data_IF_377780076728
#
_entry.id   IF_377780076728
#
_cell.length_a   1.000
_cell.length_b   1.000
_cell.length_c   1.000
_cell.angle_alpha   90.00
_cell.angle_beta   90.00
_cell.angle_gamma   90.00
#
_symmetry.space_group_name_H-M   'P 1'
#
loop_
_entity.id
_entity.type
_entity.pdbx_description
1 polymer ?
#
# COMPACT_ATOMS: atom_id res chain seq x y z
N UNK A 1 -41.81 1.15 -19.57
CA UNK A 1 -40.23 1.02 -18.56
C UNK A 1 -38.98 1.38 -19.62
N UNK A 2 -39.17 2.29 -20.86
CA UNK A 2 -37.90 2.34 -21.61
C UNK A 2 -37.18 3.84 -20.67
N UNK A 3 -38.11 4.77 -20.43
CA UNK A 3 -37.65 6.46 -20.39
C UNK A 3 -36.91 6.46 -19.12
N UNK A 4 -37.24 5.09 -18.11
CA UNK A 4 -35.84 5.22 -16.59
C UNK A 4 -34.27 5.05 -17.18
N UNK A 5 -34.11 3.84 -18.32
CA UNK A 5 -33.23 2.65 -18.20
C UNK A 5 -32.06 4.01 -19.52
N UNK A 6 -32.59 4.81 -20.28
CA UNK A 6 -32.23 5.67 -21.22
C UNK A 6 -31.64 6.95 -20.03
N UNK A 7 -32.11 7.50 -19.24
CA UNK A 7 -31.80 8.30 -18.24
C UNK A 7 -30.99 8.14 -17.68
N UNK A 8 -30.83 6.60 -17.07
CA UNK A 8 -29.62 6.15 -15.84
C UNK A 8 -28.55 5.76 -16.97
N UNK A 9 -28.52 5.22 -18.51
CA UNK A 9 -27.31 5.49 -19.15
C UNK A 9 -26.61 7.09 -19.23
N UNK A 10 -27.33 8.22 -19.97
CA UNK A 10 -27.08 9.33 -20.14
C UNK A 10 -26.66 9.89 -18.96
N UNK A 11 -26.86 9.38 -17.40
CA UNK A 11 -26.23 10.38 -16.45
C UNK A 11 -24.91 9.55 -16.43
N UNK A 12 -24.84 8.03 -16.20
CA UNK A 12 -23.49 7.20 -16.56
C UNK A 12 -22.61 8.05 -17.04
N UNK A 13 -22.86 7.72 -18.16
CA UNK A 13 -22.00 8.54 -19.31
C UNK A 13 -21.47 9.87 -19.14
N UNK A 14 -22.50 10.77 -18.56
CA UNK A 14 -22.01 12.20 -18.19
C UNK A 14 -20.95 12.36 -16.80
N UNK A 15 -21.65 11.62 -16.15
CA UNK A 15 -20.90 11.06 -15.19
C UNK A 15 -19.06 10.79 -15.44
N UNK A 16 -18.98 9.90 -16.29
CA UNK A 16 -17.86 9.63 -16.89
C UNK A 16 -16.96 11.00 -17.87
N UNK A 17 -17.41 11.44 -18.60
CA UNK A 17 -17.27 12.61 -18.68
C UNK A 17 -16.51 13.45 -17.96
N UNK A 18 -17.45 14.00 -17.11
CA UNK A 18 -16.95 15.16 -16.28
C UNK A 18 -15.85 14.58 -14.97
N UNK A 19 -16.04 13.22 -14.88
CA UNK A 19 -14.86 12.84 -14.32
C UNK A 19 -13.42 13.01 -14.58
N UNK A 20 -13.34 12.83 -16.33
CA UNK A 20 -12.65 12.89 -16.85
C UNK A 20 -11.93 14.20 -17.34
N UNK A 21 -12.82 15.13 -17.35
CA UNK A 21 -11.99 16.62 -17.27
C UNK A 21 -11.61 16.96 -16.06
N UNK A 22 -12.54 16.92 -14.94
CA UNK A 22 -11.89 16.67 -13.40
C UNK A 22 -10.23 16.30 -13.83
N UNK A 23 -10.22 14.94 -13.84
CA UNK A 23 -8.65 14.44 -14.02
C UNK A 23 -7.84 15.44 -14.61
N UNK A 24 -8.36 15.70 -15.88
CA UNK A 24 -7.37 16.81 -16.72
C UNK A 24 -6.97 17.95 -16.52
N UNK A 25 -8.38 18.52 -15.24
CA UNK A 25 -7.91 19.70 -15.25
C UNK A 25 -7.15 20.04 -13.70
N UNK A 26 -6.76 21.07 -13.28
CA UNK A 26 -6.23 21.13 -12.00
C UNK A 26 -7.36 21.86 -10.85
N UNK A 27 -8.11 22.32 -10.87
CA UNK A 27 -9.25 23.26 -10.21
C UNK A 27 -10.04 22.35 -9.26
N UNK A 28 -10.56 22.97 -8.65
CA UNK A 28 -10.89 22.10 -7.02
C UNK A 28 -12.37 21.43 -7.71
N UNK A 29 -12.33 20.25 -6.75
CA UNK A 29 -13.82 19.86 -7.25
C UNK A 29 -14.50 19.49 -5.64
N UNK A 30 -15.26 20.25 -5.82
CA UNK A 30 -16.60 20.21 -4.80
C UNK A 30 -16.87 19.12 -4.24
N UNK A 31 -17.10 18.95 -3.03
CA UNK A 31 -17.50 17.69 -1.91
C UNK A 31 -19.05 17.23 -2.27
N UNK A 32 -19.68 17.65 -3.20
CA UNK A 32 -21.04 17.28 -3.38
C UNK A 32 -20.96 16.84 -4.92
N UNK A 33 -20.25 17.24 -5.48
CA UNK A 33 -19.56 16.66 -6.75
C UNK A 33 -19.13 15.25 -6.81
N UNK A 34 -18.08 15.05 -5.47
CA UNK A 34 -17.64 14.05 -5.46
C UNK A 34 -18.85 12.69 -4.93
N UNK A 35 -19.32 13.82 -4.04
CA UNK A 35 -20.45 12.60 -3.41
C UNK A 35 -21.54 12.30 -4.85
N UNK A 36 -21.99 12.84 -5.91
CA UNK A 36 -22.72 12.86 -6.35
C UNK A 36 -22.11 11.72 -7.52
N UNK A 37 -21.07 12.05 -8.30
CA UNK A 37 -20.43 10.73 -9.15
C UNK A 37 -20.01 9.37 -8.14
N UNK A 38 -19.67 9.42 -7.16
CA UNK A 38 -19.53 8.31 -5.93
C UNK A 38 -21.28 7.63 -5.77
N UNK A 39 -21.68 8.35 -6.13
CA UNK A 39 -23.22 7.28 -5.87
C UNK A 39 -24.03 7.05 -7.24
N UNK A 40 -23.39 7.36 -8.31
CA UNK A 40 -23.58 6.74 -9.92
C UNK A 40 -22.43 5.28 -9.62
N UNK A 41 -21.18 5.86 -9.13
CA UNK A 41 -20.39 4.57 -9.70
C UNK A 41 -20.69 3.48 -8.94
N UNK A 42 -21.23 3.49 -7.42
CA UNK A 42 -21.98 2.37 -6.87
C UNK A 42 -22.85 2.24 -7.32
N UNK A 43 -23.77 3.16 -7.84
CA UNK A 43 -25.59 2.35 -8.35
C UNK A 43 -24.82 1.56 -9.87
N UNK A 44 -24.18 1.92 -10.67
CA UNK A 44 -23.26 1.05 -11.73
C UNK A 44 -22.37 -0.58 -11.15
N UNK A 45 -22.06 0.50 -9.94
CA UNK A 45 -20.92 -0.84 -9.92
C UNK A 45 -19.82 -0.78 -10.38
N UNK A 46 -19.45 0.08 -10.94
CA UNK A 46 -18.06 0.04 -11.87
C UNK A 46 -16.48 0.47 -11.66
N UNK A 47 -16.03 -0.36 -11.83
CA UNK A 47 -14.44 -0.43 -11.66
C UNK A 47 -13.35 0.58 -11.85
N UNK A 48 -13.79 1.25 -13.19
CA UNK A 48 -12.88 1.72 -13.73
C UNK A 48 -13.47 3.50 -13.21
N UNK A 49 -14.60 3.67 -12.60
CA UNK A 49 -14.96 4.80 -11.78
C UNK A 49 -14.49 4.79 -10.34
N UNK A 50 -14.49 3.85 -9.81
CA UNK A 50 -14.21 3.47 -8.51
C UNK A 50 -12.74 3.87 -8.53
N UNK A 51 -11.62 3.78 -9.26
CA UNK A 51 -10.34 3.96 -9.70
C UNK A 51 -10.22 5.36 -9.78
N UNK A 52 -11.01 6.04 -10.70
CA UNK A 52 -10.79 6.95 -10.88
C UNK A 52 -11.09 8.09 -9.66
N UNK A 53 -12.23 7.72 -9.21
CA UNK A 53 -12.82 7.99 -7.94
C UNK A 53 -11.69 8.22 -6.61
N UNK A 54 -11.00 7.35 -6.54
CA UNK A 54 -10.09 7.06 -5.76
C UNK A 54 -8.82 8.49 -5.85
N UNK A 55 -8.50 8.36 -7.29
CA UNK A 55 -7.67 8.78 -8.03
C UNK A 55 -7.82 10.42 -7.51
N UNK A 56 -8.73 11.23 -7.62
CA UNK A 56 -9.40 12.50 -7.55
C UNK A 56 -9.42 12.50 -6.22
N UNK A 57 -9.69 11.62 -4.91
CA UNK A 57 -9.84 12.08 -4.20
C UNK A 57 -8.54 12.18 -3.17
N UNK A 58 -7.21 11.32 -3.68
CA UNK A 58 -6.43 11.06 -3.09
C UNK A 58 -5.46 12.75 -4.03
N UNK A 59 -5.60 12.97 -5.04
CA UNK A 59 -5.39 14.58 -5.48
C UNK A 59 -5.87 15.83 -4.45
N UNK A 60 -7.30 15.55 -4.19
CA UNK A 60 -7.95 16.73 -3.49
C UNK A 60 -8.17 16.50 -1.81
N UNK A 61 -7.83 15.57 -1.47
CA UNK A 61 -8.58 14.83 -0.02
C UNK A 61 -7.38 13.75 0.78
N UNK A 62 -6.40 13.73 0.40
CA UNK A 62 -5.09 13.01 0.80
C UNK A 62 -5.46 12.58 2.29
N UNK A 63 -5.33 11.35 2.51
CA UNK A 63 -5.11 11.02 3.98
C UNK A 63 -6.69 11.66 5.06
N UNK A 64 -7.50 11.59 4.39
CA UNK A 64 -9.03 12.38 4.69
C UNK A 64 -9.63 10.65 5.37
N UNK A 65 -9.77 10.55 6.89
CA UNK A 65 -10.06 9.45 7.33
C UNK A 65 -11.92 9.67 7.04
N UNK A 66 -12.42 10.85 6.56
CA UNK A 66 -14.11 10.58 6.09
C UNK A 66 -13.94 9.61 5.02
N UNK A 67 -13.14 9.25 3.83
CA UNK A 67 -13.05 8.74 2.83
C UNK A 67 -12.60 7.14 2.99
N UNK A 68 -11.71 7.26 3.60
CA UNK A 68 -11.32 5.74 4.14
C UNK A 68 -11.94 4.58 3.75
N UNK A 69 -13.14 4.91 4.56
CA UNK A 69 -13.99 3.38 4.50
C UNK A 69 -14.54 3.32 3.09
N UNK A 70 -15.15 4.73 2.57
CA UNK A 70 -15.49 4.44 0.97
C UNK A 70 -14.62 3.80 -0.07
N UNK A 71 -13.29 4.00 0.11
CA UNK A 71 -12.39 3.47 -0.47
C UNK A 71 -12.54 2.19 -0.62
N UNK A 72 -11.88 1.83 1.03
CA UNK A 72 -11.80 0.20 1.70
C UNK A 72 -13.49 -0.66 0.66
N UNK A 73 -14.59 0.32 1.16
CA UNK A 73 -15.71 -0.62 0.56
C UNK A 73 -15.25 -1.15 -1.08
N UNK A 74 -14.61 0.06 -1.85
CA UNK A 74 -14.38 -0.35 -3.16
C UNK A 74 -13.60 -1.42 -3.42
N UNK A 75 -12.85 -1.44 -2.60
CA UNK A 75 -11.81 -2.64 -2.75
C UNK A 75 -12.41 -4.22 -2.50
N UNK A 76 -13.29 -4.21 -1.15
CA UNK A 76 -14.22 -5.82 -1.32
C UNK A 76 -15.06 -5.86 -2.28
N UNK A 77 -15.89 -4.82 -2.59
CA UNK A 77 -16.91 -4.75 -3.71
C UNK A 77 -16.37 -5.46 -5.34
N UNK A 78 -14.74 -4.60 -5.87
CA UNK A 78 -14.03 -5.01 -6.84
C UNK A 78 -13.82 -6.27 -6.64
N UNK A 79 -12.84 -6.98 -5.76
CA UNK A 79 -12.29 -7.84 -5.59
C UNK A 79 -13.16 -9.31 -5.46
N UNK A 80 -14.69 -8.80 -4.92
CA UNK A 80 -15.78 -9.85 -5.24
C UNK A 80 -16.25 -10.34 -6.31
N UNK A 81 -16.65 -8.93 -7.24
CA UNK A 81 -16.75 -8.69 -8.95
C UNK A 81 -15.56 -9.64 -9.72
N UNK A 82 -14.41 -9.66 -9.05
CA UNK A 82 -13.32 -9.98 -9.89
C UNK A 82 -13.05 -9.00 -11.03
N UNK A 83 -13.15 -7.55 -10.69
CA UNK A 83 -12.71 -6.69 -11.24
C UNK A 83 -11.81 -6.32 -11.85
N UNK A 84 -11.78 -6.05 -13.10
CA UNK A 84 -10.03 -5.68 -13.82
C UNK A 84 -9.35 -4.94 -13.65
N UNK A 85 -9.96 -3.84 -12.64
CA UNK A 85 -9.32 -2.61 -12.14
C UNK A 85 -8.59 -2.59 -10.73
N UNK A 86 -8.83 -3.76 -9.72
CA UNK A 86 -8.76 -4.34 -8.63
C UNK A 86 -7.06 -3.76 -8.18
N UNK A 87 -5.67 -4.20 -8.92
CA UNK A 87 -4.84 -3.62 -8.69
C UNK A 87 -4.66 -2.39 -8.54
N UNK A 88 -5.12 -1.42 -9.57
CA UNK A 88 -5.34 0.18 -9.26
C UNK A 88 -5.83 0.57 -8.18
N UNK A 89 -6.84 0.63 -8.00
CA UNK A 89 -7.72 0.20 -6.42
C UNK A 89 -6.88 -0.07 -5.46
N UNK A 90 -6.53 -1.30 -5.36
CA UNK A 90 -5.57 -1.72 -4.48
C UNK A 90 -4.37 -0.01 -4.19
N UNK A 91 -3.66 -0.05 -5.42
CA UNK A 91 -2.64 1.07 -5.12
C UNK A 91 -2.90 2.38 -4.95
N UNK A 92 -3.98 2.75 -5.25
CA UNK A 92 -4.62 3.76 -4.81
C UNK A 92 -5.32 3.69 -3.37
N UNK A 93 -5.62 2.94 -2.34
CA UNK A 93 -5.97 2.68 -1.33
C UNK A 93 -4.50 2.79 -0.56
N UNK A 94 -3.84 2.11 -1.33
CA UNK A 94 -2.46 2.26 0.13
C UNK A 94 -1.86 4.08 -0.07
N UNK A 95 -1.88 4.45 -1.47
CA UNK A 95 -1.51 5.46 -1.37
C UNK A 95 -2.11 6.84 -0.82
N UNK A 96 -3.38 6.29 -0.54
CA UNK A 96 -4.58 7.32 -0.08
C UNK A 96 -4.34 7.35 1.83
N UNK A 97 -5.05 5.91 1.88
CA UNK A 97 -5.28 5.12 3.27
C UNK A 97 -4.39 4.16 3.61
N UNK A 98 -3.10 4.30 3.76
CA UNK A 98 -2.24 3.07 4.51
C UNK A 98 -2.52 2.45 5.60
N UNK A 99 -3.08 3.41 6.55
CA UNK A 99 -3.04 3.14 7.65
C UNK A 99 -4.52 2.52 7.74
N UNK A 100 -5.69 2.74 7.53
CA UNK A 100 -6.66 2.07 7.02
C UNK A 100 -7.04 0.57 6.08
N UNK A 101 -6.22 0.63 5.54
CA UNK A 101 -5.97 -0.64 4.64
C UNK A 101 -5.16 -1.36 5.34
N UNK A 102 -3.95 -1.39 6.54
CA UNK A 102 -2.97 -2.07 6.64
C UNK A 102 -3.32 -2.54 8.27
N UNK A 103 -4.51 -1.55 9.00
CA UNK A 103 -5.75 -2.21 9.85
C UNK A 103 -6.66 -2.86 9.98
N UNK A 104 -7.24 -3.28 8.88
CA UNK A 104 -8.23 -3.89 8.75
C UNK A 104 -8.25 -5.21 8.05
N UNK A 105 -9.58 -6.36 7.94
CA UNK A 105 -9.62 -7.03 7.72
C UNK A 105 -9.69 -7.00 5.95
N UNK A 106 -10.36 -6.38 5.12
CA UNK A 106 -10.36 -6.32 4.00
C UNK A 106 -9.62 -6.72 3.02
N UNK A 107 -8.41 -6.47 3.12
CA UNK A 107 -7.15 -6.99 2.46
C UNK A 107 -7.20 -8.24 2.82
N UNK A 108 -7.01 -9.34 3.57
CA UNK A 108 -7.51 -11.13 3.52
C UNK A 108 -8.65 -11.31 2.59
N UNK A 109 -9.60 -10.71 2.75
CA UNK A 109 -11.11 -11.24 1.94
C UNK A 109 -10.96 -10.09 0.59
N UNK A 110 -9.73 -9.48 0.29
CA UNK A 110 -9.59 -9.15 -1.15
C UNK A 110 -8.76 -10.22 -1.72
N UNK A 111 -7.58 -10.87 -0.85
CA UNK A 111 -6.51 -11.81 -1.71
C UNK A 111 -7.57 -12.79 -2.02
N UNK A 112 -8.26 -13.23 -0.63
CA UNK A 112 -8.93 -14.49 -1.24
C UNK A 112 -9.78 -14.56 -2.59
N UNK A 113 -10.72 -13.22 -2.49
CA UNK A 113 -11.48 -12.98 -3.66
C UNK A 113 -10.91 -12.87 -5.32
N UNK A 114 -9.64 -12.04 -5.06
CA UNK A 114 -8.74 -11.70 -6.57
C UNK A 114 -7.28 -11.39 -5.57
N UNK A 115 -6.64 -12.66 -5.71
CA UNK A 115 -5.37 -12.65 -5.32
C UNK A 115 -4.59 -12.05 -6.19
N UNK A 116 -4.43 -12.10 -7.23
CA UNK A 116 -3.91 -11.90 -8.12
C UNK A 116 -3.98 -10.27 -8.48
N UNK A 117 -5.06 -9.43 -8.44
CA UNK A 117 -5.36 -8.31 -8.58
C UNK A 117 -4.85 -7.41 -7.16
N UNK A 118 -4.86 -8.10 -6.05
CA UNK A 118 -4.52 -7.12 -5.18
C UNK A 118 -3.00 -7.68 -4.98
N UNK A 119 -2.06 -8.96 -5.42
CA UNK A 119 -0.53 -8.97 -5.45
C UNK A 119 -0.15 -8.06 -6.50
N UNK A 120 -0.60 -7.35 -8.01
CA UNK A 120 -0.36 -6.63 -8.60
C UNK A 120 -0.39 -4.94 -8.06
N UNK A 121 -1.45 -4.58 -7.19
CA UNK A 121 -1.83 -3.53 -6.49
C UNK A 121 -0.65 -3.73 -5.73
N UNK A 122 -0.43 -4.37 -4.81
CA UNK A 122 0.60 -4.38 -3.55
C UNK A 122 1.84 -3.97 -4.13
N UNK A 123 2.42 -5.05 -5.77
CA UNK A 123 3.63 -4.80 -6.15
C UNK A 123 3.47 -3.33 -7.05
N UNK A 124 2.78 -2.90 -6.95
CA UNK A 124 2.94 -1.43 -7.90
C UNK A 124 3.00 -0.49 -6.89
N UNK A 125 2.68 -0.54 -5.84
CA UNK A 125 2.36 0.25 -4.27
C UNK A 125 4.23 0.27 -4.12
N UNK A 126 4.96 -1.08 -3.81
CA UNK A 126 6.20 -1.12 -3.43
C UNK A 126 6.89 -0.12 -4.43
N UNK A 127 6.74 -0.89 -5.67
CA UNK A 127 7.73 -0.42 -6.96
C UNK A 127 7.79 1.31 -6.89
N UNK A 128 6.36 1.97 -6.58
CA UNK A 128 6.07 3.35 -6.42
C UNK A 128 7.05 4.11 -5.30
N UNK A 129 7.39 2.95 -4.30
CA UNK A 129 8.00 3.37 -3.08
C UNK A 129 6.41 3.88 -2.02
N UNK A 130 5.35 3.92 -2.65
CA UNK A 130 4.48 4.28 -2.03
C UNK A 130 4.56 3.62 -0.20
N UNK A 131 4.11 2.29 -0.44
CA UNK A 131 4.57 1.27 0.56
C UNK A 131 5.89 0.72 0.85
N UNK A 132 6.71 1.02 2.20
CA UNK A 132 7.44 0.09 2.57
C UNK A 132 7.32 -1.16 2.83
N UNK A 133 8.28 -1.88 1.87
CA UNK A 133 8.51 -3.74 1.96
C UNK A 133 7.88 -4.18 3.55
N UNK A 134 8.83 -3.63 4.65
CA UNK A 134 8.48 -3.98 6.08
C UNK A 134 7.30 -3.65 6.77
N UNK A 135 6.50 -2.36 5.99
CA UNK A 135 5.40 -2.34 6.33
C UNK A 135 4.19 -3.00 6.06
N UNK A 136 4.60 -3.90 5.10
CA UNK A 136 3.77 -5.49 4.61
C UNK A 136 3.23 -6.17 5.59
N UNK A 137 2.05 -6.57 6.02
CA UNK A 137 2.05 -7.42 6.88
C UNK A 137 2.65 -8.94 6.50
N UNK A 138 2.77 -9.53 7.45
CA UNK A 138 3.11 -10.97 7.35
C UNK A 138 2.52 -12.11 6.67
N UNK A 139 1.01 -11.85 7.77
CA UNK A 139 -0.28 -11.96 7.21
C UNK A 139 -0.89 -12.30 6.16
N UNK A 140 -0.40 -10.95 4.94
CA UNK A 140 -0.66 -10.82 3.61
C UNK A 140 -0.02 -11.61 2.98
N UNK A 141 1.12 -11.64 3.22
CA UNK A 141 2.25 -12.68 2.16
C UNK A 141 2.10 -14.24 2.29
N UNK A 142 1.64 -14.59 3.43
CA UNK A 142 0.99 -15.98 3.86
C UNK A 142 0.25 -16.47 2.90
N UNK A 143 -1.25 -15.92 3.17
CA UNK A 143 -2.35 -15.81 2.65
C UNK A 143 -1.99 -15.91 1.11
N UNK A 144 -1.56 -14.55 0.87
CA UNK A 144 -0.92 -14.40 -0.63
C UNK A 144 -0.96 -15.92 -1.52
N UNK A 145 0.20 -16.40 -0.78
CA UNK A 145 1.01 -17.79 -1.24
C UNK A 145 0.17 -18.83 -1.57
N UNK A 146 -0.70 -18.73 0.08
CA UNK A 146 -2.13 -19.99 0.26
C UNK A 146 -2.63 -20.11 -0.82
N UNK A 147 -3.30 -18.93 -0.71
CA UNK A 147 -4.54 -18.99 -1.99
C UNK A 147 -3.66 -19.18 -3.50
N UNK A 148 -2.52 -19.32 -3.92
CA UNK A 148 -2.21 -18.64 -4.77
C UNK A 148 -1.40 -20.20 -5.37
N UNK A 149 -1.23 -21.50 -4.73
CA UNK A 149 -0.42 -22.12 -5.01
C UNK A 149 -1.57 -23.21 -5.85
N UNK A 150 -2.89 -23.13 -5.73
CA UNK A 150 -3.91 -23.72 -6.82
C UNK A 150 -4.25 -23.34 -7.87
N UNK A 151 -3.84 -21.78 -8.68
CA UNK A 151 -3.75 -20.94 -8.89
C UNK A 151 -2.77 -21.01 -10.01
N UNK A 152 -3.45 -20.68 -11.68
CA UNK A 152 -2.77 -20.61 -12.89
C UNK A 152 -1.11 -19.70 -12.91
N UNK A 153 -0.27 -20.63 -13.29
CA UNK A 153 1.15 -20.37 -13.75
C UNK A 153 1.45 -18.05 -13.66
N UNK A 154 0.75 -17.93 -14.14
CA UNK A 154 1.01 -16.39 -14.25
C UNK A 154 0.50 -15.43 -12.80
N UNK A 155 -0.72 -16.04 -11.93
CA UNK A 155 -0.96 -15.64 -10.76
C UNK A 155 0.36 -15.99 -9.44
N UNK A 156 0.84 -16.90 -10.05
CA UNK A 156 1.99 -17.80 -9.05
C UNK A 156 3.15 -16.81 -9.22
N UNK A 157 3.33 -16.48 -10.52
CA UNK A 157 4.35 -15.26 -10.58
C UNK A 157 4.68 -13.75 -10.32
N UNK A 158 3.38 -13.28 -10.17
CA UNK A 158 3.15 -12.10 -9.59
C UNK A 158 3.47 -12.50 -7.96
N UNK A 159 2.84 -12.82 -7.36
CA UNK A 159 3.03 -13.79 -5.86
C UNK A 159 4.35 -13.34 -6.09
N UNK A 160 5.30 -14.48 -6.45
CA UNK A 160 6.75 -14.36 -6.80
C UNK A 160 7.08 -13.28 -6.16
N UNK A 161 7.18 -12.56 -7.74
CA UNK A 161 7.45 -11.13 -8.01
C UNK A 161 7.57 -10.09 -6.38
N UNK A 162 6.37 -10.12 -5.76
CA UNK A 162 5.92 -9.33 -4.57
C UNK A 162 7.06 -9.88 -3.43
N UNK A 163 6.91 -11.08 -3.46
CA UNK A 163 7.76 -11.60 -2.29
C UNK A 163 9.33 -11.43 -2.15
N UNK A 164 10.11 -11.59 -3.37
CA UNK A 164 11.39 -11.06 -3.92
C UNK A 164 11.75 -9.63 -3.98
N UNK A 165 10.58 -9.05 -4.14
CA UNK A 165 10.71 -7.44 -4.14
C UNK A 165 11.12 -7.43 -2.50
N UNK A 166 10.49 -7.53 -1.46
CA UNK A 166 10.11 -7.95 -0.04
C UNK A 166 11.50 -8.12 -0.01
N UNK A 167 12.11 -9.55 0.11
CA UNK A 167 13.37 -9.52 0.35
C UNK A 167 14.15 -8.96 0.12
N UNK A 168 14.23 -7.92 -1.38
CA UNK A 168 15.60 -7.47 -1.70
C UNK A 168 15.54 -6.52 -1.12
N UNK A 169 14.42 -5.75 -0.30
CA UNK A 169 13.97 -4.61 0.59
C UNK A 169 14.92 -4.53 1.97
N UNK A 170 14.94 -6.24 2.63
CA UNK A 170 15.43 -6.71 3.87
C UNK A 170 16.73 -6.00 3.78
N UNK A 171 17.60 -5.16 4.33
CA UNK A 171 18.61 -4.58 4.16
C UNK A 171 19.34 -6.12 5.02
N UNK A 172 20.52 -6.42 4.22
CA UNK A 172 21.30 -7.53 4.23
C UNK A 172 21.91 -7.63 6.04
N UNK A 173 21.09 -7.68 7.05
CA UNK A 173 21.26 -7.75 8.73
C UNK A 173 21.68 -9.13 9.34
N UNK A 174 22.12 -10.01 7.96
CA UNK A 174 22.93 -11.42 8.37
C UNK A 174 25.05 -10.67 7.81
N UNK A 175 24.90 -9.23 7.77
CA UNK A 175 26.23 -9.20 7.33
C UNK A 175 26.90 -8.61 8.90
N UNK A 176 26.13 -7.81 9.51
CA UNK A 176 26.45 -6.91 11.17
C UNK A 176 26.51 -8.22 11.91
N UNK A 177 27.29 -9.86 11.84
CA UNK A 177 27.10 -10.82 12.66
C UNK A 177 28.24 -11.64 12.65
N UNK A 178 29.25 -10.61 12.16
CA UNK A 178 30.80 -11.51 11.75
C UNK A 178 31.09 -10.89 13.56
N UNK A 179 31.57 -11.98 13.96
CA UNK A 179 31.77 -11.89 15.39
C UNK A 179 33.11 -10.54 15.71
N UNK A 180 32.32 -10.36 17.11
CA UNK A 180 33.95 -9.47 17.71
C UNK A 180 34.71 -11.01 18.17
N UNK A 181 35.79 -11.10 17.51
CA UNK A 181 36.83 -12.07 17.86
C UNK A 181 37.68 -11.65 18.96
N UNK A 182 37.69 -12.01 20.33
CA UNK A 182 38.16 -11.97 21.54
C UNK A 182 40.11 -12.18 20.99
N UNK A 183 40.32 -11.44 21.16
CA UNK A 183 42.06 -11.06 21.33
C UNK A 183 42.46 -10.87 23.18
N UNK A 184 42.05 -11.95 22.94
CA UNK A 184 42.71 -11.96 24.92
C UNK A 184 44.14 -12.73 24.56
N UNK A 185 45.07 -11.66 24.73
CA UNK A 185 46.54 -11.78 25.08
C UNK A 185 47.07 -11.20 26.63
N UNK A 186 46.71 -12.22 27.82
CA UNK A 186 47.64 -12.36 28.90
C UNK A 186 47.95 -11.01 29.96
N UNK A 187 47.47 -11.37 31.18
CA UNK A 187 48.03 -10.74 32.17
C UNK A 187 49.18 -11.12 32.92
N UNK A 188 50.63 -10.14 33.24
CA UNK A 188 51.51 -10.53 34.08
C UNK A 188 52.87 -9.65 33.72
N UNK A 189 53.17 -8.94 34.56
CA UNK A 189 53.30 -9.05 35.73
C UNK A 189 54.58 -8.07 36.41
N UNK A 190 54.62 -6.73 36.89
CA UNK A 190 55.67 -6.07 37.83
C UNK A 190 56.61 -5.26 37.31
N UNK A 191 57.35 -4.29 37.15
CA UNK A 191 57.54 -3.86 39.00
C UNK A 191 58.21 -1.95 38.60
N UNK A 192 57.98 -1.40 39.42
CA UNK A 192 58.42 -0.62 40.12
C UNK A 192 59.51 0.76 39.61
N UNK A 193 58.72 2.06 40.09
CA UNK A 193 59.96 3.17 40.25
C UNK A 193 59.61 4.42 39.56
N UNK A 194 58.51 5.38 41.35
CA UNK A 194 59.39 6.14 42.04
C UNK A 194 59.44 7.52 42.08
N UNK A 195 58.20 8.22 41.72
CA UNK A 195 58.06 9.57 42.63
C UNK A 195 58.60 10.51 42.17
N UNK A 196 58.04 11.87 42.56
CA UNK A 196 57.15 13.04 42.21
C UNK A 196 57.55 14.10 41.58
N UNK A 197 56.72 15.26 41.13
CA UNK A 197 56.41 16.40 41.06
C UNK A 197 55.22 16.97 41.29
N UNK A 198 54.19 17.41 42.07
CA UNK A 198 53.92 19.09 42.76
C UNK A 198 53.64 19.69 41.58
N UNK A 199 52.71 20.72 41.35
CA UNK A 199 51.85 20.69 42.04
C UNK A 199 51.73 22.45 42.47
N UNK A 200 51.49 23.60 41.73
CA UNK A 200 51.26 24.65 42.01
C UNK A 200 50.24 25.72 41.11
N UNK A 201 49.14 25.79 41.21
CA UNK A 201 48.09 27.18 40.31
C UNK A 201 47.87 27.70 41.63
N UNK A 202 47.99 29.27 42.46
CA UNK A 202 48.12 30.40 42.56
C UNK A 202 47.31 31.04 42.15
N UNK A 203 46.40 31.72 42.55
CA UNK A 203 45.26 33.12 41.91
C UNK A 203 46.03 33.76 40.59
#
# INVERSE_FOLDING_TARGET
MEKGKTSEIATFLRTVQEVREALRGEGPVSEERLRAWIQVAHRVRDGWLYVQLAQLLIRHRPHDPAWAPVVVGWLLEAAQRRSLWMDHLVYWALRGWPAALLHSAIPLMCIQFHPRGFAEGLWKALQAGVLRPEAVPATWLEYLVKVSENRPAGDRAVVRQVLEAIQKSEPSARVSAASPELADASPNRLRAEARPQIGWAAV
#
